data_IF_145090316711
#
_entry.id   IF_145090316711
#
_cell.length_a   1.000
_cell.length_b   1.000
_cell.length_c   1.000
_cell.angle_alpha   90.00
_cell.angle_beta   90.00
_cell.angle_gamma   90.00
#
_symmetry.space_group_name_H-M   'P 1'
#
loop_
_entity.id
_entity.type
_entity.pdbx_description
1 polymer ?
#
# COMPACT_ATOMS: atom_id res chain seq x y z
N UNK A 1 16.81 -0.35 16.01
CA UNK A 1 16.26 -1.66 16.47
C UNK A 1 14.54 -1.13 16.20
N UNK A 2 13.89 -0.12 16.34
CA UNK A 2 12.38 -0.05 15.85
C UNK A 2 12.04 -0.46 15.08
N UNK A 3 12.65 0.24 13.55
CA UNK A 3 12.05 -0.36 12.02
C UNK A 3 11.72 -1.60 12.10
N UNK A 4 12.75 -2.69 12.27
CA UNK A 4 12.27 -4.48 12.40
C UNK A 4 11.27 -4.50 13.59
N UNK A 5 10.94 -3.74 14.24
CA UNK A 5 10.04 -3.98 15.28
C UNK A 5 8.67 -3.96 14.41
N UNK A 6 8.41 -2.50 14.24
CA UNK A 6 7.44 -2.27 13.03
C UNK A 6 7.27 -2.77 11.71
N UNK A 7 8.34 -3.56 11.24
CA UNK A 7 7.89 -4.04 10.12
C UNK A 7 7.77 -5.89 10.72
N UNK A 8 7.96 -6.16 11.51
CA UNK A 8 7.35 -7.40 12.18
C UNK A 8 5.53 -7.46 12.35
N UNK A 9 5.35 -6.14 12.77
CA UNK A 9 4.04 -5.55 12.79
C UNK A 9 3.32 -5.92 11.69
N UNK A 10 4.25 -5.49 10.82
CA UNK A 10 3.43 -4.79 9.72
C UNK A 10 3.34 -6.28 8.66
N UNK A 11 4.47 -6.97 8.87
CA UNK A 11 4.16 -8.57 8.16
C UNK A 11 3.35 -9.45 8.97
N UNK A 12 2.98 -9.34 10.21
CA UNK A 12 1.95 -10.40 10.96
C UNK A 12 0.64 -9.26 10.24
N UNK A 13 0.46 -8.25 10.52
CA UNK A 13 -0.97 -7.36 10.21
C UNK A 13 -1.29 -8.06 8.36
N UNK A 14 -0.41 -8.13 7.56
CA UNK A 14 -0.66 -8.01 6.62
C UNK A 14 -1.01 -9.62 6.46
N UNK A 15 0.20 -10.08 7.04
CA UNK A 15 -0.62 -12.23 7.10
C UNK A 15 -1.78 -12.60 7.79
N UNK A 16 -2.10 -11.85 8.77
CA UNK A 16 -3.45 -12.04 9.10
C UNK A 16 -4.45 -11.73 8.03
N UNK A 17 -4.40 -10.46 7.37
CA UNK A 17 -5.49 -9.98 6.34
C UNK A 17 -5.53 -11.03 5.38
N UNK A 18 -4.73 -11.70 4.69
CA UNK A 18 -4.70 -12.87 3.84
C UNK A 18 -5.54 -13.79 4.22
N UNK A 19 -5.59 -14.23 5.68
CA UNK A 19 -6.37 -15.16 6.11
C UNK A 19 -8.46 -15.23 6.12
N UNK A 20 -8.58 -13.98 6.07
CA UNK A 20 -9.56 -13.45 5.80
C UNK A 20 -10.45 -13.85 4.52
N UNK A 21 -11.76 -14.48 4.77
CA UNK A 21 -12.22 -14.97 3.60
C UNK A 21 -12.30 -14.10 2.52
N UNK A 22 -12.39 -14.48 1.46
CA UNK A 22 -12.33 -14.26 0.11
C UNK A 22 -11.11 -12.62 -0.23
N UNK A 23 -10.19 -13.04 0.71
CA UNK A 23 -9.14 -11.92 0.56
C UNK A 23 -7.52 -12.98 -0.20
N UNK A 24 -7.53 -12.82 -1.20
CA UNK A 24 -6.38 -14.23 -1.64
C UNK A 24 -4.84 -13.51 -1.70
N UNK A 25 -5.11 -12.09 -1.38
CA UNK A 25 -3.96 -11.30 -1.30
C UNK A 25 -3.65 -9.89 -0.73
N UNK A 26 -2.93 -9.41 -0.66
CA UNK A 26 -2.75 -8.25 0.04
C UNK A 26 -0.83 -7.14 0.36
N UNK A 27 -1.27 -6.43 -0.21
CA UNK A 27 0.41 -5.41 0.01
C UNK A 27 -0.11 -3.78 0.84
N UNK A 28 0.71 -4.00 2.19
CA UNK A 28 0.72 -2.86 2.10
C UNK A 28 1.50 -1.83 2.48
N UNK A 29 2.09 -0.69 1.48
CA UNK A 29 2.71 0.10 1.78
C UNK A 29 2.59 1.43 3.04
N UNK A 30 3.45 1.79 4.03
CA UNK A 30 3.40 3.12 4.96
C UNK A 30 4.78 3.28 4.55
N UNK A 31 4.54 5.06 4.77
CA UNK A 31 5.60 6.04 3.59
C UNK A 31 4.93 6.83 5.71
N UNK A 32 5.94 7.49 5.84
CA UNK A 32 6.04 9.01 6.98
C UNK A 32 5.97 10.26 5.70
N UNK A 33 5.18 11.21 6.32
CA UNK A 33 5.29 12.70 5.13
C UNK A 33 6.56 12.78 5.38
N UNK A 34 7.79 13.22 6.36
CA UNK A 34 9.25 13.12 6.21
C UNK A 34 10.20 12.14 5.85
N UNK A 35 9.80 10.86 5.20
CA UNK A 35 10.47 10.03 4.68
C UNK A 35 11.58 8.76 5.46
N UNK A 36 11.26 9.23 6.81
CA UNK A 36 12.47 8.32 7.86
C UNK A 36 11.08 7.06 8.21
N UNK A 37 10.07 7.27 7.78
CA UNK A 37 9.31 5.23 7.72
C UNK A 37 9.10 5.09 6.23
N UNK A 38 10.03 4.15 5.89
CA UNK A 38 9.41 3.03 4.86
C UNK A 38 9.32 2.10 4.95
N UNK A 39 8.18 1.33 4.48
CA UNK A 39 7.08 -0.20 5.06
C UNK A 39 6.59 -0.80 4.03
N UNK A 40 7.06 -2.09 3.62
CA UNK A 40 6.69 -2.60 2.64
C UNK A 40 6.25 -3.57 3.42
N UNK A 41 4.94 -4.70 2.94
CA UNK A 41 4.80 -5.98 2.91
C UNK A 41 3.67 -6.49 2.13
N UNK A 42 3.90 -8.06 1.74
CA UNK A 42 2.82 -8.60 0.88
C UNK A 42 2.24 -10.22 1.48
N UNK A 43 1.55 -10.29 1.29
CA UNK A 43 1.02 -11.97 2.12
C UNK A 43 -0.03 -12.48 0.84
N UNK A 44 -0.34 -13.71 1.06
CA UNK A 44 -1.10 -14.31 0.22
C UNK A 44 -0.48 -15.02 -1.18
N UNK A 45 -0.73 -14.66 -2.47
CA UNK A 45 -0.68 -14.74 -4.16
C UNK A 45 -0.11 -13.22 -4.16
N UNK A 46 0.37 -12.23 -3.52
CA UNK A 46 0.84 -11.29 -3.79
C UNK A 46 2.18 -11.23 -3.87
N UNK A 47 3.32 -10.20 -3.98
CA UNK A 47 4.60 -9.85 -4.18
C UNK A 47 4.32 -8.35 -3.90
N UNK A 48 5.56 -7.67 -3.52
CA UNK A 48 5.43 -5.82 -2.76
C UNK A 48 6.02 -5.58 -4.06
N UNK A 49 6.09 -5.81 -5.18
CA UNK A 49 5.99 -5.43 -6.23
C UNK A 49 5.21 -5.93 -7.16
N UNK A 50 4.22 -6.69 -7.03
CA UNK A 50 2.87 -7.08 -8.07
C UNK A 50 2.11 -5.76 -8.24
N UNK A 51 1.79 -5.99 -9.86
CA UNK A 51 0.79 -5.05 -10.70
C UNK A 51 -0.57 -5.68 -10.02
N UNK A 52 -1.85 -4.51 -9.93
CA UNK A 52 -2.68 -4.76 -9.62
C UNK A 52 -3.72 -3.62 -10.39
N UNK A 53 -5.17 -3.66 -10.31
CA UNK A 53 -6.12 -2.76 -10.33
C UNK A 53 -6.51 -2.04 -9.20
N UNK A 54 -6.00 -0.84 -9.21
CA UNK A 54 -6.52 -0.15 -8.16
C UNK A 54 -8.08 0.83 -8.19
N UNK A 55 -8.55 0.50 -9.21
CA UNK A 55 -10.11 0.53 -9.12
C UNK A 55 -10.26 1.97 -9.10
N UNK A 56 -11.49 2.51 -8.17
CA UNK A 56 -11.59 3.90 -7.51
C UNK A 56 -10.30 4.78 -7.18
N UNK A 57 -9.46 4.09 -7.04
CA UNK A 57 -8.66 5.41 -7.13
C UNK A 57 -7.81 6.20 -7.86
N UNK A 58 -8.15 5.72 -8.98
CA UNK A 58 -8.38 6.25 -10.39
C UNK A 58 -8.42 8.16 -10.20
N UNK A 59 -9.85 7.94 -9.66
CA UNK A 59 -10.38 9.10 -9.85
C UNK A 59 -9.34 10.07 -8.75
N UNK A 60 -8.43 9.19 -8.04
CA UNK A 60 -7.28 10.70 -7.84
C UNK A 60 -7.07 11.76 -8.39
N UNK A 61 -5.97 10.53 -9.20
CA UNK A 61 -5.09 10.57 -10.38
C UNK A 61 -6.17 11.51 -11.43
N UNK A 62 -7.18 11.00 -11.62
CA UNK A 62 -8.06 12.25 -12.69
C UNK A 62 -8.19 13.50 -12.44
N UNK A 63 -8.55 13.83 -10.86
CA UNK A 63 -8.41 14.79 -10.12
C UNK A 63 -7.44 15.80 -10.08
N UNK A 64 -5.88 14.94 -9.63
CA UNK A 64 -4.66 15.64 -9.87
C UNK A 64 -4.30 15.88 -11.43
N UNK A 65 -4.50 15.32 -12.26
CA UNK A 65 -4.44 15.72 -13.84
C UNK A 65 -5.20 17.13 -13.99
N UNK A 66 -6.55 16.88 -13.62
CA UNK A 66 -7.61 18.08 -13.92
C UNK A 66 -6.71 18.94 -13.50
N UNK A 67 -6.38 19.13 -11.97
CA UNK A 67 -6.07 20.41 -11.40
C UNK A 67 -4.77 21.00 -12.33
N UNK A 68 -3.38 20.29 -12.45
CA UNK A 68 -2.36 20.75 -13.05
C UNK A 68 -2.75 20.80 -14.57
N UNK A 69 -3.79 20.88 -15.48
CA UNK A 69 -4.51 21.47 -16.58
C UNK A 69 -5.21 22.66 -16.53
N UNK A 70 -5.31 23.28 -15.19
CA UNK A 70 -6.31 24.16 -15.15
C UNK A 70 -5.23 25.34 -15.04
N UNK A 71 -5.46 26.64 -16.19
CA UNK A 71 -4.43 27.82 -16.14
C UNK A 71 -4.46 28.64 -14.97
N UNK A 72 -3.03 28.83 -14.92
CA UNK A 72 -3.81 29.99 -13.83
C UNK A 72 -4.00 31.17 -14.11
#
# INVERSE_FOLDING_TARGET
MKEKHYQSILNQLVSNISKKKYIYGAVFYISSGNGNIELISASGNMKEDSQYYIASINKLFVSSITLLTIPN
#
